data_IF_489735831335
#
_entry.id   IF_489735831335
#
_cell.length_a   1.000
_cell.length_b   1.000
_cell.length_c   1.000
_cell.angle_alpha   90.00
_cell.angle_beta   90.00
_cell.angle_gamma   90.00
#
_symmetry.space_group_name_H-M   'P 1'
#
loop_
_entity.id
_entity.type
_entity.pdbx_description
1 polymer ?
#
# COMPACT_ATOMS: atom_id res chain seq x y z
N UNK A 1 -2.16 1.18 23.68
CA UNK A 1 -3.54 1.44 24.18
C UNK A 1 -3.79 0.24 25.68
N UNK A 2 -4.61 1.23 26.53
CA UNK A 2 -5.04 0.29 27.53
C UNK A 2 -6.50 0.01 26.62
N UNK A 3 -6.81 -1.47 27.15
CA UNK A 3 -8.00 -1.78 27.44
C UNK A 3 -8.52 -1.59 28.64
N UNK A 4 -9.33 -1.33 28.64
CA UNK A 4 -10.05 -1.20 29.73
C UNK A 4 -11.87 -1.65 29.72
N UNK A 5 -12.32 -1.92 30.67
CA UNK A 5 -13.88 -2.34 31.09
C UNK A 5 -14.19 -1.30 31.77
N UNK A 6 -15.24 -0.35 31.58
CA UNK A 6 -15.78 0.59 32.15
C UNK A 6 -14.87 1.29 33.03
N UNK A 7 -13.94 1.93 32.15
CA UNK A 7 -12.98 2.60 32.28
C UNK A 7 -11.62 2.15 33.49
N UNK A 8 -12.25 0.83 33.80
CA UNK A 8 -10.55 0.24 34.92
C UNK A 8 -9.93 -0.62 34.24
N UNK A 9 -8.40 -0.30 33.84
CA UNK A 9 -7.66 -1.13 32.75
C UNK A 9 -7.79 -2.56 32.93
N UNK A 10 -7.80 -3.73 32.22
CA UNK A 10 -7.80 -5.05 32.44
C UNK A 10 -6.33 -5.45 32.57
N UNK A 11 -5.54 -6.20 33.22
CA UNK A 11 -4.66 -6.48 33.24
C UNK A 11 -4.08 -7.36 31.95
N UNK A 12 -3.36 -7.22 31.45
CA UNK A 12 -2.63 -7.84 30.17
C UNK A 12 -1.95 -9.33 30.34
N UNK A 13 -2.25 -10.80 30.04
CA UNK A 13 -2.09 -11.98 30.42
C UNK A 13 -0.34 -11.96 29.66
N UNK A 14 0.78 -12.68 30.26
CA UNK A 14 2.18 -13.01 29.38
C UNK A 14 1.99 -13.23 27.78
N UNK A 15 0.95 -13.68 27.75
CA UNK A 15 0.79 -14.35 26.03
C UNK A 15 -0.13 -12.78 25.68
N UNK A 16 -0.30 -11.40 26.19
CA UNK A 16 -0.80 -10.78 25.32
C UNK A 16 -2.63 -10.44 25.13
N UNK A 17 -3.28 -11.62 26.00
CA UNK A 17 -4.11 -11.71 25.85
C UNK A 17 -5.26 -10.85 27.15
N UNK A 18 -6.61 -10.33 27.49
CA UNK A 18 -6.99 -9.65 27.43
C UNK A 18 -8.23 -10.70 28.70
N UNK A 19 -8.53 -10.69 29.96
CA UNK A 19 -9.32 -11.68 30.19
C UNK A 19 -10.62 -10.96 31.43
N UNK A 20 -11.72 -11.10 30.92
CA UNK A 20 -13.07 -10.93 32.38
C UNK A 20 -13.93 -12.02 32.35
N UNK A 21 -14.65 -11.82 33.30
CA UNK A 21 -15.93 -12.74 33.69
C UNK A 21 -17.46 -11.98 33.48
N UNK A 22 -18.27 -12.89 32.86
CA UNK A 22 -20.22 -12.04 32.80
C UNK A 22 -20.26 -13.34 33.45
N UNK A 23 -21.15 -12.32 34.45
CA UNK A 23 -21.90 -13.25 35.32
C UNK A 23 -23.12 -13.20 35.20
N UNK A 24 -24.03 -12.54 34.04
CA UNK A 24 -25.63 -12.27 34.06
C UNK A 24 -25.64 -12.21 32.08
N UNK A 25 -27.25 -12.37 31.89
CA UNK A 25 -27.52 -12.23 30.60
C UNK A 25 -26.70 -10.16 29.58
N UNK A 26 -25.35 -10.23 28.84
CA UNK A 26 -25.21 -9.64 28.25
C UNK A 26 -24.78 -9.32 27.18
N UNK A 27 -25.42 -8.24 26.24
CA UNK A 27 -24.90 -8.27 24.65
C UNK A 27 -23.35 -7.04 24.91
N UNK A 28 -22.53 -8.38 24.30
CA UNK A 28 -21.02 -7.92 23.77
C UNK A 28 -20.97 -7.53 21.99
N UNK A 29 -20.49 -6.28 22.00
CA UNK A 29 -20.46 -5.52 20.87
C UNK A 29 -18.87 -5.70 20.39
N UNK A 30 -18.19 -6.21 19.22
CA UNK A 30 -16.61 -5.83 19.32
C UNK A 30 -16.76 -5.15 17.98
N UNK A 31 -16.18 -3.88 17.78
CA UNK A 31 -15.92 -3.00 17.10
C UNK A 31 -13.93 -3.18 16.51
N UNK A 32 -13.98 -4.19 15.72
CA UNK A 32 -12.66 -3.49 14.84
C UNK A 32 -12.12 -2.20 14.32
N UNK A 33 -11.24 -1.53 14.29
CA UNK A 33 -10.81 -0.77 12.89
C UNK A 33 -9.96 -1.80 12.13
N UNK A 34 -10.73 -1.71 10.84
CA UNK A 34 -10.13 -3.02 9.84
C UNK A 34 -8.48 -2.43 10.30
N UNK A 35 -7.70 -3.03 10.03
CA UNK A 35 -5.78 -2.98 9.23
C UNK A 35 -5.87 -3.62 8.24
N UNK A 36 -5.46 -2.88 6.80
CA UNK A 36 -5.40 -2.92 6.08
C UNK A 36 -4.50 -2.22 5.72
N UNK A 37 -3.90 -2.41 3.78
CA UNK A 37 -3.03 -1.81 3.51
C UNK A 37 -3.78 -0.28 2.73
N UNK A 38 -3.64 0.65 3.37
CA UNK A 38 -4.43 1.78 2.74
C UNK A 38 -4.18 2.51 1.22
N UNK A 39 -2.51 2.39 1.12
CA UNK A 39 -1.89 2.48 -0.22
C UNK A 39 -1.05 1.69 -0.30
N UNK A 40 -0.50 1.52 -1.67
CA UNK A 40 0.84 0.93 -2.45
C UNK A 40 1.46 2.12 -2.72
N UNK A 41 2.23 2.75 -2.64
CA UNK A 41 3.27 3.81 -3.37
C UNK A 41 3.84 3.19 -4.13
N UNK A 42 4.13 3.38 -5.83
CA UNK A 42 4.95 2.95 -6.66
C UNK A 42 5.79 4.05 -7.03
N UNK A 43 7.35 4.01 -6.93
CA UNK A 43 8.38 5.49 -6.58
C UNK A 43 8.24 5.27 -8.44
N UNK A 44 7.99 6.29 -8.09
CA UNK A 44 7.98 7.25 -9.98
C UNK A 44 8.98 7.21 -10.36
N UNK A 45 10.08 7.65 -9.78
CA UNK A 45 11.14 8.43 -10.39
C UNK A 45 12.18 7.51 -10.93
N UNK A 46 11.62 6.56 -11.64
CA UNK A 46 12.56 5.70 -12.62
C UNK A 46 13.12 6.77 -13.88
N UNK A 47 14.39 6.55 -13.92
CA UNK A 47 14.28 7.28 -15.69
C UNK A 47 13.95 6.58 -16.85
N UNK A 48 13.75 7.60 -17.58
CA UNK A 48 13.41 6.96 -18.58
C UNK A 48 14.06 6.56 -19.92
N UNK A 49 13.58 5.29 -20.47
CA UNK A 49 14.54 4.93 -21.10
C UNK A 49 13.76 5.30 -22.72
N UNK A 50 14.60 5.32 -23.76
CA UNK A 50 14.00 5.12 -25.10
C UNK A 50 14.51 4.02 -25.82
N UNK A 51 13.47 4.00 -26.59
CA UNK A 51 13.23 2.73 -27.81
C UNK A 51 13.26 3.14 -29.39
N UNK A 52 13.41 2.77 -30.22
CA UNK A 52 13.11 2.93 -31.64
C UNK A 52 12.11 1.60 -31.64
N UNK A 53 11.07 1.93 -33.28
CA UNK A 53 9.95 1.01 -33.08
C UNK A 53 11.02 -0.37 -33.47
N UNK A 54 11.92 -0.52 -33.44
CA UNK A 54 12.43 -1.88 -34.17
C UNK A 54 12.80 -2.77 -32.61
N UNK A 55 12.67 -1.96 -31.49
CA UNK A 55 13.01 -1.82 -30.04
C UNK A 55 14.48 -1.70 -29.50
N UNK A 56 15.43 -1.31 -30.27
CA UNK A 56 16.53 -0.93 -29.86
C UNK A 56 16.50 0.46 -29.26
N UNK A 57 17.51 0.46 -28.35
CA UNK A 57 17.37 1.56 -27.48
C UNK A 57 18.10 2.02 -27.80
N UNK A 58 17.65 3.76 -27.91
CA UNK A 58 18.09 5.50 -28.01
C UNK A 58 18.55 5.88 -26.86
N UNK A 59 19.55 7.06 -27.35
CA UNK A 59 19.91 7.63 -26.07
C UNK A 59 18.42 9.27 -25.74
N UNK A 60 17.85 9.33 -26.97
CA UNK A 60 16.64 10.20 -27.48
C UNK A 60 16.19 10.00 -28.56
N UNK A 61 14.75 10.42 -28.31
CA UNK A 61 13.70 10.67 -29.17
C UNK A 61 14.29 11.62 -30.27
N UNK A 62 14.23 11.60 -32.12
CA UNK A 62 14.09 12.39 -32.59
C UNK A 62 12.71 13.13 -32.95
N UNK A 63 13.02 14.54 -33.33
CA UNK A 63 11.51 15.06 -33.31
C UNK A 63 10.73 15.01 -34.53
N UNK A 64 9.73 14.74 -34.30
CA UNK A 64 8.39 14.02 -35.15
C UNK A 64 8.73 12.96 -35.34
N UNK A 65 9.97 12.17 -35.20
CA UNK A 65 9.41 10.56 -34.81
C UNK A 65 9.34 10.03 -33.81
N UNK A 66 8.34 8.78 -33.84
CA UNK A 66 7.83 7.94 -32.97
C UNK A 66 8.82 6.61 -32.60
N UNK A 67 8.65 7.09 -30.68
CA UNK A 67 9.79 6.56 -30.00
C UNK A 67 8.68 5.37 -29.18
N UNK A 68 9.10 4.52 -28.07
CA UNK A 68 8.55 4.07 -27.01
C UNK A 68 9.91 4.32 -25.72
N UNK A 69 8.80 4.66 -25.18
CA UNK A 69 9.37 5.30 -23.77
C UNK A 69 8.51 4.75 -22.40
N UNK A 70 9.84 4.07 -22.00
CA UNK A 70 9.89 3.07 -20.62
C UNK A 70 9.94 3.56 -19.47
N UNK A 71 9.18 3.74 -18.84
CA UNK A 71 9.29 4.42 -17.12
C UNK A 71 8.72 3.65 -16.43
N UNK A 72 9.38 3.03 -14.96
CA UNK A 72 8.41 2.20 -14.21
C UNK A 72 8.21 0.88 -14.38
N UNK A 73 8.33 0.01 -15.38
CA UNK A 73 8.08 -0.92 -16.42
C UNK A 73 7.07 -0.62 -17.01
N UNK A 74 6.47 0.56 -17.02
CA UNK A 74 5.18 0.55 -18.03
C UNK A 74 5.98 1.39 -19.60
N UNK A 75 5.70 1.20 -20.73
CA UNK A 75 5.91 0.97 -21.66
C UNK A 75 4.83 2.44 -22.94
N UNK A 76 4.65 3.03 -23.17
CA UNK A 76 4.40 4.06 -23.75
C UNK A 76 4.66 4.54 -25.24
N UNK A 77 4.39 4.96 -26.23
CA UNK A 77 4.27 5.68 -27.46
C UNK A 77 4.28 6.69 -27.31
N UNK A 78 5.62 7.62 -27.95
CA UNK A 78 5.72 9.12 -27.90
C UNK A 78 5.78 9.59 -29.07
N UNK A 79 5.37 10.67 -29.68
CA UNK A 79 5.92 11.58 -30.35
C UNK A 79 7.13 13.29 -29.45
N UNK A 80 7.65 13.82 -30.29
CA UNK A 80 8.08 14.67 -29.57
C UNK A 80 8.24 16.03 -30.35
#
# INVERSE_FOLDING_TARGET
MAVTLDGNPLEKGTDGSYSFTVTSDSILKVTSSESGIDSIGADSDSEAIYYDLTGRRISAPEPGVPAIRVVGGHASKIIR
#
